data_IF_787220204658
#
_entry.id   IF_787220204658
#
_cell.length_a   1.000
_cell.length_b   1.000
_cell.length_c   1.000
_cell.angle_alpha   90.00
_cell.angle_beta   90.00
_cell.angle_gamma   90.00
#
_symmetry.space_group_name_H-M   'P 1'
#
loop_
_entity.id
_entity.type
_entity.pdbx_description
1 polymer ?
#
# COMPACT_ATOMS: atom_id res chain seq x y z
N UNK A 1 19.81 19.53 1.31
CA UNK A 1 18.76 18.69 0.43
C UNK A 1 17.86 20.17 0.43
N UNK A 2 17.23 20.98 -0.81
CA UNK A 2 16.59 21.92 -1.20
C UNK A 2 14.89 21.41 -1.41
N UNK A 3 13.96 21.66 -0.58
CA UNK A 3 13.11 21.25 -1.20
C UNK A 3 11.72 22.59 -1.59
N UNK A 4 11.10 22.15 -2.30
CA UNK A 4 9.92 22.85 -3.31
C UNK A 4 8.65 22.20 -2.96
N UNK A 5 7.62 22.26 -2.80
CA UNK A 5 6.33 22.55 -2.73
C UNK A 5 5.36 22.83 -4.12
N UNK A 6 4.51 22.19 -4.71
CA UNK A 6 3.65 22.91 -5.99
C UNK A 6 2.14 22.01 -5.75
N UNK A 7 1.36 22.86 -5.39
CA UNK A 7 -0.05 22.65 -5.26
C UNK A 7 -0.71 23.44 -6.49
N UNK A 8 0.24 23.85 -7.32
CA UNK A 8 -0.61 24.37 -8.68
C UNK A 8 0.47 24.14 -9.81
N UNK A 9 -0.18 24.45 -11.05
CA UNK A 9 0.97 24.20 -12.12
C UNK A 9 1.79 22.96 -12.41
N UNK A 10 1.51 21.86 -12.05
CA UNK A 10 2.52 20.62 -11.62
C UNK A 10 2.78 20.11 -12.45
N UNK A 11 2.03 19.69 -13.78
CA UNK A 11 2.78 19.43 -15.36
C UNK A 11 3.54 20.76 -15.45
N UNK A 12 3.69 21.93 -15.29
CA UNK A 12 4.62 22.82 -15.65
C UNK A 12 6.19 22.41 -14.83
N UNK A 13 5.91 22.44 -13.95
CA UNK A 13 7.10 22.09 -12.75
C UNK A 13 7.38 20.58 -13.02
N UNK A 14 6.65 19.68 -13.35
CA UNK A 14 7.29 18.27 -13.40
C UNK A 14 7.95 18.08 -15.27
N UNK A 15 7.89 18.96 -15.98
CA UNK A 15 8.60 19.40 -17.48
C UNK A 15 9.42 20.13 -16.98
N UNK A 16 9.27 20.99 -16.50
CA UNK A 16 10.44 21.82 -16.40
C UNK A 16 11.63 21.09 -15.59
N UNK A 17 11.38 20.41 -14.64
CA UNK A 17 12.69 18.89 -13.92
C UNK A 17 12.93 18.04 -15.24
N UNK A 18 12.15 17.42 -15.80
CA UNK A 18 12.32 16.39 -16.80
C UNK A 18 13.05 17.49 -17.66
N UNK A 19 13.46 18.71 -18.26
CA UNK A 19 14.24 19.16 -19.46
C UNK A 19 15.39 19.52 -18.83
N UNK A 20 15.57 19.30 -17.56
CA UNK A 20 16.93 19.02 -16.61
C UNK A 20 17.94 17.86 -16.48
N UNK A 21 17.12 16.87 -17.15
CA UNK A 21 17.81 15.69 -16.94
C UNK A 21 18.96 15.37 -17.96
N UNK A 22 19.76 14.61 -17.70
CA UNK A 22 21.39 14.57 -18.37
C UNK A 22 21.65 12.97 -18.64
N UNK A 23 21.51 12.26 -17.33
CA UNK A 23 22.04 10.94 -17.25
C UNK A 23 21.22 9.97 -17.37
N UNK A 24 19.89 9.52 -16.51
CA UNK A 24 18.72 8.67 -16.32
C UNK A 24 17.58 9.55 -16.05
N UNK A 25 16.37 8.77 -16.07
CA UNK A 25 15.18 9.12 -15.23
C UNK A 25 14.65 7.71 -15.14
N UNK A 26 14.39 7.64 -14.07
CA UNK A 26 13.29 6.31 -13.29
C UNK A 26 11.91 7.18 -12.68
N UNK A 27 10.59 6.46 -13.45
CA UNK A 27 9.53 6.85 -13.05
C UNK A 27 9.11 5.79 -12.70
N UNK A 28 8.22 5.99 -11.18
CA UNK A 28 6.48 4.89 -10.67
C UNK A 28 5.94 5.41 -10.84
N UNK A 29 4.87 5.85 -11.31
CA UNK A 29 3.39 6.29 -11.24
C UNK A 29 2.49 5.52 -11.80
N UNK A 30 1.39 5.57 -10.81
CA UNK A 30 0.14 4.55 -10.74
C UNK A 30 -0.23 4.85 -12.31
N UNK A 31 -0.61 6.24 -12.61
CA UNK A 31 -0.97 6.40 -13.77
C UNK A 31 -0.57 7.50 -14.50
N UNK A 32 -0.07 6.97 -16.01
CA UNK A 32 0.87 8.05 -16.99
C UNK A 32 -0.19 7.57 -18.07
N UNK A 33 -0.65 9.18 -18.16
CA UNK A 33 -1.72 9.19 -19.07
C UNK A 33 -1.61 10.25 -20.26
N UNK A 34 -0.81 11.56 -18.99
CA UNK A 34 -0.63 12.97 -19.89
C UNK A 34 0.22 12.74 -21.25
N UNK A 35 -0.39 13.25 -22.21
CA UNK A 35 0.64 12.86 -23.64
C UNK A 35 1.89 13.82 -23.76
N UNK A 36 2.06 15.16 -22.74
CA UNK A 36 2.78 16.35 -23.02
C UNK A 36 4.33 15.61 -21.96
N UNK A 37 3.73 14.78 -20.93
CA UNK A 37 4.90 14.04 -20.08
C UNK A 37 5.07 13.10 -20.81
N UNK A 38 4.66 12.43 -21.19
CA UNK A 38 5.25 11.22 -22.45
C UNK A 38 5.90 11.51 -23.70
N UNK A 39 5.50 12.28 -24.34
CA UNK A 39 5.88 12.88 -25.52
C UNK A 39 7.68 13.72 -25.15
N UNK A 40 7.65 14.21 -23.91
CA UNK A 40 8.97 14.98 -23.06
C UNK A 40 10.00 13.58 -22.68
N UNK A 41 9.02 12.36 -22.24
CA UNK A 41 10.30 11.40 -22.27
C UNK A 41 10.58 10.60 -23.26
N UNK A 42 9.91 10.74 -24.06
CA UNK A 42 9.92 10.10 -25.50
C UNK A 42 11.30 10.84 -25.94
N UNK A 43 11.60 12.20 -26.18
CA UNK A 43 12.42 13.06 -26.54
C UNK A 43 13.44 12.90 -25.76
N UNK A 44 13.47 12.55 -24.04
CA UNK A 44 14.99 13.01 -23.92
C UNK A 44 15.60 11.03 -23.96
N UNK A 45 14.53 10.37 -24.31
CA UNK A 45 14.88 8.94 -24.77
C UNK A 45 15.83 9.13 -25.90
N UNK A 46 15.11 9.87 -27.41
CA UNK A 46 15.99 10.50 -28.38
C UNK A 46 17.17 10.80 -28.09
N UNK A 47 17.41 11.61 -27.46
CA UNK A 47 18.80 12.34 -26.83
C UNK A 47 19.85 11.15 -26.38
N UNK A 48 19.50 10.00 -25.88
CA UNK A 48 20.70 9.23 -25.07
C UNK A 48 19.93 8.58 -23.52
N UNK A 49 19.32 9.45 -23.04
CA UNK A 49 19.28 9.62 -21.58
C UNK A 49 17.98 8.44 -21.54
N UNK A 50 18.61 7.48 -20.76
CA UNK A 50 17.93 6.37 -20.70
C UNK A 50 16.81 6.55 -19.49
N UNK A 51 15.41 5.66 -20.02
CA UNK A 51 14.52 5.94 -19.44
C UNK A 51 14.08 5.04 -18.70
N UNK A 52 13.97 4.59 -17.14
CA UNK A 52 12.67 3.30 -16.94
C UNK A 52 11.43 3.64 -16.47
N UNK A 53 10.79 3.36 -16.97
CA UNK A 53 9.01 3.64 -16.18
C UNK A 53 8.32 2.27 -16.44
N UNK A 54 7.68 2.23 -14.83
CA UNK A 54 6.84 1.71 -14.23
C UNK A 54 5.73 2.36 -13.82
N UNK A 55 4.82 1.56 -14.46
CA UNK A 55 3.02 1.72 -14.28
C UNK A 55 2.33 0.56 -13.73
N UNK A 56 1.25 0.79 -12.79
CA UNK A 56 -0.19 0.12 -12.51
C UNK A 56 -0.54 -0.44 -13.96
N UNK A 57 -1.44 -1.64 -13.51
CA UNK A 57 -2.16 -2.31 -14.82
C UNK A 57 -3.45 -2.16 -14.34
N UNK A 58 -3.46 -0.85 -14.78
CA UNK A 58 -4.62 -0.03 -14.31
C UNK A 58 -5.28 -0.01 -16.36
N UNK A 59 -6.81 0.28 -16.02
CA UNK A 59 -7.33 0.52 -17.63
C UNK A 59 -6.86 2.14 -17.71
N UNK A 60 -7.07 2.85 -17.14
CA UNK A 60 -6.63 4.52 -17.34
C UNK A 60 -5.25 3.88 -18.34
N UNK A 61 -4.30 3.44 -17.72
CA UNK A 61 -2.86 3.94 -18.74
C UNK A 61 -2.73 3.03 -19.85
N UNK A 62 -4.27 2.28 -20.53
CA UNK A 62 -4.05 1.32 -21.75
C UNK A 62 -5.62 2.00 -22.66
N UNK A 63 -6.00 3.32 -22.05
CA UNK A 63 -7.47 4.09 -22.70
C UNK A 63 -6.54 4.56 -24.65
N UNK A 64 -5.11 5.19 -24.03
CA UNK A 64 -4.86 5.45 -25.43
C UNK A 64 -2.88 5.12 -25.23
N UNK A 65 -2.63 4.07 -25.98
CA UNK A 65 -1.54 3.52 -25.57
C UNK A 65 -0.20 3.82 -27.23
N UNK A 66 -0.76 5.34 -28.12
CA UNK A 66 0.15 5.73 -28.90
C UNK A 66 1.15 6.11 -28.33
N UNK A 67 1.25 7.33 -27.82
CA UNK A 67 2.81 7.47 -27.29
C UNK A 67 3.47 6.85 -26.57
N UNK A 68 3.19 5.80 -25.87
CA UNK A 68 3.45 4.58 -24.52
C UNK A 68 3.91 3.68 -26.30
N UNK A 69 3.67 3.25 -27.03
CA UNK A 69 4.23 2.63 -28.45
C UNK A 69 5.40 3.46 -28.97
N UNK A 70 5.04 4.57 -29.36
CA UNK A 70 6.10 5.88 -29.78
C UNK A 70 7.66 5.54 -28.56
N UNK A 71 7.37 5.52 -27.15
CA UNK A 71 8.13 5.85 -26.00
C UNK A 71 8.91 4.36 -26.47
N UNK A 72 8.12 2.80 -26.19
CA UNK A 72 8.80 1.70 -26.68
C UNK A 72 10.00 1.88 -27.78
N UNK A 73 9.20 2.18 -28.93
CA UNK A 73 9.71 2.27 -30.41
C UNK A 73 10.85 2.93 -30.11
N UNK A 74 11.26 4.01 -29.20
CA UNK A 74 12.14 4.86 -28.77
C UNK A 74 13.40 4.18 -28.17
N UNK A 75 12.90 2.69 -27.74
CA UNK A 75 13.76 1.98 -26.85
C UNK A 75 13.79 2.57 -25.00
N UNK A 76 12.86 3.24 -24.84
CA UNK A 76 12.41 3.44 -23.38
C UNK A 76 11.98 1.76 -23.00
N UNK A 77 12.43 1.96 -21.55
CA UNK A 77 12.10 0.70 -20.85
C UNK A 77 10.33 1.34 -20.07
N UNK A 78 9.88 0.35 -20.33
CA UNK A 78 8.44 0.02 -20.00
C UNK A 78 8.00 -1.05 -18.64
N UNK A 79 7.50 -0.71 -17.80
CA UNK A 79 7.37 -2.10 -16.95
C UNK A 79 5.89 -1.70 -16.62
N UNK A 80 4.93 -2.99 -16.56
CA UNK A 80 3.43 -2.92 -15.91
C UNK A 80 3.76 -3.85 -14.87
N UNK A 81 3.54 -3.18 -13.66
CA UNK A 81 3.73 -3.93 -12.32
C UNK A 81 1.52 -4.35 -12.12
N UNK A 82 2.38 -5.94 -12.35
CA UNK A 82 1.16 -6.84 -12.44
C UNK A 82 1.01 -7.98 -10.89
N UNK A 83 1.89 -7.95 -10.61
CA UNK A 83 2.02 -8.56 -8.88
C UNK A 83 1.37 -7.49 -7.52
N UNK A 84 1.31 -6.42 -7.94
CA UNK A 84 0.73 -5.35 -6.92
C UNK A 84 0.49 -4.47 -7.16
N UNK A 85 -0.78 -3.22 -6.80
CA UNK A 85 -0.86 -1.83 -6.99
C UNK A 85 -0.04 -1.23 -6.51
N UNK A 86 0.73 -0.97 -8.15
CA UNK A 86 1.56 0.26 -8.24
C UNK A 86 0.63 1.53 -7.58
N UNK A 87 0.47 2.14 -6.52
CA UNK A 87 -0.32 3.70 -5.68
C UNK A 87 1.18 4.36 -5.80
N UNK A 88 2.23 3.97 -6.06
CA UNK A 88 2.95 5.83 -6.30
C UNK A 88 3.11 6.11 -7.12
N UNK A 89 3.77 8.07 -6.96
CA UNK A 89 3.74 8.07 -8.14
C UNK A 89 5.10 9.11 -7.48
N UNK A 90 6.45 8.69 -8.35
CA UNK A 90 7.47 9.07 -8.09
C UNK A 90 8.40 9.52 -9.20
N UNK A 91 9.48 10.46 -9.26
CA UNK A 91 10.65 10.28 -10.03
C UNK A 91 11.44 10.55 -9.82
N UNK A 92 13.05 9.83 -10.06
CA UNK A 92 14.42 10.08 -9.65
C UNK A 92 15.09 10.79 -10.98
N UNK A 93 15.51 11.56 -11.21
CA UNK A 93 16.13 12.36 -12.22
C UNK A 93 17.69 12.72 -11.99
N UNK A 94 18.60 11.79 -12.73
CA UNK A 94 20.20 12.17 -12.24
C UNK A 94 20.83 11.68 -11.03
N UNK A 95 20.15 10.63 -10.55
CA UNK A 95 20.48 10.71 -8.90
C UNK A 95 20.68 12.03 -7.97
N UNK A 96 19.74 13.08 -8.73
CA UNK A 96 19.64 14.44 -7.77
C UNK A 96 18.88 15.33 -8.19
N UNK A 97 17.31 15.24 -8.11
CA UNK A 97 15.87 15.89 -8.33
C UNK A 97 15.07 14.18 -7.87
N UNK A 98 14.30 14.64 -7.10
CA UNK A 98 13.44 13.75 -6.40
C UNK A 98 12.05 14.49 -6.69
N UNK A 99 10.80 13.82 -7.75
CA UNK A 99 9.68 14.49 -8.15
C UNK A 99 8.65 13.25 -7.06
N UNK A 100 7.97 13.58 -6.34
CA UNK A 100 7.00 12.47 -5.34
C UNK A 100 5.68 13.40 -4.74
N UNK A 101 4.58 12.76 -4.78
CA UNK A 101 3.74 13.39 -4.58
C UNK A 101 2.11 12.66 -4.73
N UNK A 102 0.93 13.23 -4.07
CA UNK A 102 -0.62 12.59 -4.96
C UNK A 102 -0.71 12.58 -5.84
N UNK A 103 0.09 13.61 -6.91
CA UNK A 103 -0.22 13.78 -8.19
C UNK A 103 -0.27 12.58 -9.16
N UNK A 104 -0.77 11.85 -9.77
CA UNK A 104 -0.82 10.78 -11.29
C UNK A 104 -0.28 12.07 -12.42
N UNK A 105 0.82 11.31 -13.59
CA UNK A 105 1.06 12.12 -14.98
C UNK A 105 0.13 11.37 -15.61
N UNK A 106 -1.38 12.20 -15.09
CA UNK A 106 -2.26 11.80 -15.98
C UNK A 106 -3.06 13.31 -16.35
N UNK A 107 -4.38 13.25 -17.37
CA UNK A 107 -4.83 14.58 -17.46
C UNK A 107 -6.43 14.09 -16.50
N UNK A 108 -6.58 13.26 -15.71
CA UNK A 108 -7.36 13.39 -15.16
C UNK A 108 -6.91 14.37 -13.49
N UNK A 109 -5.48 14.10 -13.40
CA UNK A 109 -4.94 15.17 -12.00
C UNK A 109 -4.83 16.06 -11.87
N UNK A 110 -5.13 17.06 -13.41
CA UNK A 110 -5.27 18.28 -13.58
C UNK A 110 -6.17 19.16 -13.04
N UNK A 111 -7.22 18.48 -12.46
CA UNK A 111 -8.70 19.23 -12.03
C UNK A 111 -8.41 18.16 -10.48
N UNK A 112 -7.97 18.13 -10.01
CA UNK A 112 -7.52 17.71 -8.98
C UNK A 112 -6.92 18.17 -7.73
N UNK A 113 -7.61 18.31 -6.97
CA UNK A 113 -6.60 18.95 -5.38
C UNK A 113 -5.10 18.05 -5.35
N UNK A 114 -4.34 18.75 -6.00
CA UNK A 114 -3.35 17.48 -6.08
C UNK A 114 -2.21 18.21 -5.55
N UNK A 115 -1.03 17.49 -4.90
CA UNK A 115 0.74 18.40 -4.91
C UNK A 115 1.62 17.25 -5.33
N UNK A 116 2.15 18.43 -5.48
CA UNK A 116 4.29 17.40 -5.46
C UNK A 116 5.17 18.33 -4.84
N UNK A 117 6.41 16.92 -4.35
CA UNK A 117 7.34 17.90 -3.74
C UNK A 117 8.81 17.57 -4.19
N UNK A 118 9.42 18.50 -4.94
CA UNK A 118 10.52 18.12 -5.52
C UNK A 118 11.72 18.40 -4.40
N UNK A 119 12.50 17.53 -4.54
CA UNK A 119 13.44 17.38 -3.90
C UNK A 119 15.00 17.44 -4.72
N UNK A 120 16.19 18.54 -4.41
CA UNK A 120 17.07 18.78 -4.54
C UNK A 120 18.31 18.80 -4.10
N UNK A 121 19.22 17.26 -4.39
CA UNK A 121 20.60 17.48 -3.69
C UNK A 121 21.42 18.49 -4.05
N UNK A 122 21.68 18.75 -2.70
CA UNK A 122 23.02 19.90 -2.49
C UNK A 122 24.33 19.20 -1.61
N UNK A 123 24.33 18.31 -0.96
CA UNK A 123 25.82 18.25 -0.33
C UNK A 123 26.10 17.01 -0.31
N UNK A 124 25.51 16.24 -1.32
CA UNK A 124 26.25 14.58 -0.80
C UNK A 124 25.89 13.91 0.09
N UNK A 125 25.79 14.29 0.86
CA UNK A 125 25.62 13.95 2.31
C UNK A 125 24.90 12.38 2.42
N UNK A 126 25.44 11.67 3.38
CA UNK A 126 24.79 10.23 3.74
C UNK A 126 23.36 10.23 3.73
N UNK A 127 22.69 11.01 4.90
CA UNK A 127 21.24 11.46 4.69
C UNK A 127 20.69 11.31 3.46
N UNK A 128 20.75 12.42 2.65
CA UNK A 128 20.12 12.75 1.32
C UNK A 128 20.68 11.21 0.37
N UNK A 129 21.49 10.49 0.30
CA UNK A 129 22.10 9.42 -0.18
C UNK A 129 20.89 8.30 -0.13
N UNK A 130 20.63 7.94 1.48
CA UNK A 130 19.78 7.31 1.82
C UNK A 130 18.43 6.72 1.24
N UNK A 131 17.93 8.58 0.97
CA UNK A 131 16.55 8.93 0.60
C UNK A 131 16.36 8.44 -0.60
N UNK A 132 17.48 8.55 -1.81
CA UNK A 132 17.64 8.35 -3.14
C UNK A 132 17.52 6.93 -3.23
N UNK A 133 18.58 6.21 -2.51
CA UNK A 133 18.70 4.86 -2.81
C UNK A 133 17.18 4.37 -2.47
N UNK A 134 16.58 4.54 -1.22
CA UNK A 134 15.24 4.43 -1.36
C UNK A 134 14.01 4.18 -2.29
N UNK A 135 13.98 5.25 -2.87
CA UNK A 135 13.39 5.50 -4.32
C UNK A 135 13.72 4.56 -5.25
N UNK A 136 15.18 4.38 -5.32
CA UNK A 136 15.64 3.78 -6.22
C UNK A 136 15.78 2.41 -6.26
N UNK A 137 15.80 2.15 -4.83
CA UNK A 137 15.61 0.12 -4.49
C UNK A 137 14.07 -0.21 -4.25
N UNK A 138 12.99 0.70 -4.24
CA UNK A 138 11.68 0.97 -4.52
C UNK A 138 11.05 0.49 -5.98
N UNK A 139 11.82 1.38 -6.92
CA UNK A 139 11.54 1.39 -8.53
C UNK A 139 12.12 -0.12 -9.10
N UNK A 140 13.37 -0.24 -8.37
CA UNK A 140 14.19 -2.14 -8.88
C UNK A 140 13.21 -3.26 -8.30
N UNK A 141 12.81 -3.05 -7.40
CA UNK A 141 11.68 -4.07 -6.90
C UNK A 141 10.73 -3.67 -7.84
N UNK A 142 9.92 -2.95 -7.92
CA UNK A 142 8.52 -2.69 -8.71
C UNK A 142 9.20 -3.17 -10.34
N UNK A 143 9.57 -2.72 -11.07
CA UNK A 143 10.13 -3.78 -12.54
C UNK A 143 10.57 -5.12 -12.59
N UNK A 144 11.65 -5.31 -11.52
CA UNK A 144 12.37 -6.65 -11.27
C UNK A 144 11.75 -7.83 -10.98
N UNK A 145 10.65 -7.36 -9.77
CA UNK A 145 9.78 -8.33 -8.72
C UNK A 145 8.72 -8.26 -8.99
N UNK A 146 8.13 -7.52 -9.45
CA UNK A 146 6.52 -7.42 -9.36
C UNK A 146 6.10 -6.80 -10.89
N UNK A 147 6.79 -6.54 -11.96
CA UNK A 147 6.25 -5.88 -13.36
C UNK A 147 6.71 -6.84 -14.65
N UNK A 148 5.95 -6.55 -15.39
CA UNK A 148 6.18 -7.79 -17.10
C UNK A 148 6.94 -6.14 -17.29
N UNK A 149 7.92 -6.54 -18.30
CA UNK A 149 8.49 -5.31 -19.02
C UNK A 149 7.52 -5.50 -20.35
N UNK A 150 7.51 -4.39 -20.91
CA UNK A 150 6.75 -4.36 -22.03
C UNK A 150 7.87 -4.32 -23.35
N UNK A 151 8.22 -5.01 -24.13
CA UNK A 151 9.08 -5.30 -24.94
C UNK A 151 8.67 -4.67 -26.62
N UNK A 152 7.54 -4.66 -26.97
CA UNK A 152 6.66 -4.46 -27.90
C UNK A 152 5.24 -4.21 -27.69
N UNK A 153 5.08 -3.34 -28.96
CA UNK A 153 3.20 -2.94 -29.08
C UNK A 153 2.00 -4.17 -28.86
N UNK A 154 2.68 -5.26 -29.38
CA UNK A 154 1.78 -6.59 -28.87
C UNK A 154 1.68 -6.49 -27.53
N UNK A 155 2.30 -7.59 -27.03
CA UNK A 155 2.72 -6.97 -25.09
C UNK A 155 1.60 -6.00 -24.31
N UNK A 156 2.06 -5.15 -24.85
CA UNK A 156 1.00 -3.64 -24.45
C UNK A 156 -0.34 -3.63 -25.01
N UNK A 157 -0.52 -3.78 -26.11
CA UNK A 157 -2.48 -4.29 -26.24
C UNK A 157 -2.76 -5.77 -25.26
N UNK A 158 -1.70 -6.64 -25.39
CA UNK A 158 -2.28 -8.06 -24.08
C UNK A 158 -2.65 -7.27 -22.81
N UNK A 159 -1.80 -6.14 -22.43
CA UNK A 159 -1.86 -5.42 -21.26
C UNK A 159 -3.54 -4.42 -21.31
N UNK A 160 -4.04 -3.80 -22.88
CA UNK A 160 -4.79 -3.33 -22.72
C UNK A 160 -6.16 -4.02 -22.54
N UNK A 161 -6.35 -5.53 -22.78
CA UNK A 161 -7.41 -6.42 -22.66
C UNK A 161 -6.97 -7.19 -21.72
N UNK A 162 -6.35 -6.84 -21.04
CA UNK A 162 -6.77 -8.15 -19.70
C UNK A 162 -6.66 -6.36 -18.15
N UNK A 163 -6.25 -5.37 -18.86
CA UNK A 163 -6.25 -4.24 -17.59
C UNK A 163 -7.70 -4.18 -16.40
N UNK A 164 -7.61 -3.97 -15.53
CA UNK A 164 -8.52 -4.30 -14.59
C UNK A 164 -8.67 -2.88 -14.32
N UNK A 165 -10.10 -2.30 -13.57
CA UNK A 165 -10.99 -0.95 -13.19
C UNK A 165 -9.99 -1.44 -11.44
N UNK A 166 -8.64 -0.71 -11.03
CA UNK A 166 -8.05 -0.78 -10.09
C UNK A 166 -8.51 0.38 -8.77
N UNK A 167 -9.22 1.23 -9.67
CA UNK A 167 -10.13 2.15 -8.72
C UNK A 167 -11.62 1.54 -8.27
N UNK A 168 -12.75 0.72 -8.69
CA UNK A 168 -13.32 0.22 -8.19
C UNK A 168 -12.94 -1.38 -7.65
N UNK A 169 -12.00 -1.77 -7.37
CA UNK A 169 -11.42 -2.79 -7.08
C UNK A 169 -10.97 -2.25 -5.88
N UNK A 170 -10.43 -1.16 -5.23
CA UNK A 170 -9.41 -0.86 -4.22
C UNK A 170 -10.81 -0.29 -3.20
N UNK A 171 -11.80 0.87 -4.13
CA UNK A 171 -13.04 1.22 -3.17
C UNK A 171 -13.54 -0.41 -2.55
N UNK A 172 -13.46 -1.55 -3.09
CA UNK A 172 -14.78 -2.46 -3.36
C UNK A 172 -13.78 -3.53 -1.80
N UNK A 173 -12.50 -3.57 -1.96
CA UNK A 173 -11.47 -3.94 -0.66
C UNK A 173 -11.80 -3.07 0.55
N UNK A 174 -11.65 -1.84 -0.05
CA UNK A 174 -11.99 -1.05 1.56
C UNK A 174 -13.34 -1.01 2.30
N UNK A 175 -14.41 -1.08 1.39
CA UNK A 175 -15.60 -1.60 1.87
C UNK A 175 -15.40 -2.96 2.92
N UNK A 176 -15.42 -3.69 2.29
CA UNK A 176 -15.15 -5.47 2.40
C UNK A 176 -14.53 -5.06 4.11
N UNK A 177 -13.39 -4.74 3.63
CA UNK A 177 -12.48 -4.76 5.20
C UNK A 177 -12.77 -3.82 6.36
N UNK A 178 -13.48 -2.59 6.26
CA UNK A 178 -14.53 -1.47 6.99
C UNK A 178 -15.46 -2.49 7.44
N UNK A 179 -16.27 -3.66 6.71
CA UNK A 179 -17.15 -4.69 7.20
C UNK A 179 -16.86 -5.20 8.17
N UNK A 180 -15.86 -6.14 7.87
CA UNK A 180 -15.22 -7.39 8.67
C UNK A 180 -14.52 -6.54 10.01
N UNK A 181 -14.11 -5.52 9.82
CA UNK A 181 -13.56 -5.05 11.06
C UNK A 181 -14.70 -4.33 12.44
N UNK A 182 -16.30 -4.38 11.67
CA UNK A 182 -17.11 -3.85 12.08
C UNK A 182 -17.87 -5.29 12.84
N UNK A 183 -17.76 -6.48 11.57
CA UNK A 183 -18.33 -7.54 12.41
C UNK A 183 -17.53 -8.27 13.37
N UNK A 184 -16.51 -8.00 13.55
CA UNK A 184 -15.25 -8.51 14.97
C UNK A 184 -15.77 -7.39 15.77
N UNK A 185 -15.91 -6.45 15.93
CA UNK A 185 -15.83 -5.47 16.55
C UNK A 185 -17.46 -6.06 17.58
N UNK A 186 -18.22 -6.05 17.00
CA UNK A 186 -19.68 -6.70 17.32
C UNK A 186 -19.36 -8.20 18.06
N UNK A 187 -18.68 -9.08 17.27
CA UNK A 187 -18.48 -10.18 18.06
C UNK A 187 -17.46 -9.95 19.55
N UNK A 188 -16.84 -9.06 19.61
CA UNK A 188 -16.36 -8.72 20.89
C UNK A 188 -17.48 -8.02 21.62
N UNK A 189 -17.76 -7.47 21.26
CA UNK A 189 -19.25 -6.83 22.06
C UNK A 189 -20.30 -8.16 22.52
N UNK A 190 -20.49 -8.89 21.83
CA UNK A 190 -21.47 -10.24 22.13
C UNK A 190 -20.79 -10.89 23.20
N UNK A 191 -19.29 -11.15 22.77
CA UNK A 191 -18.71 -12.20 23.82
C UNK A 191 -18.74 -11.58 25.33
N UNK A 192 -18.47 -10.42 25.50
CA UNK A 192 -18.66 -9.55 26.82
C UNK A 192 -19.97 -9.55 27.25
N UNK A 193 -20.75 -9.27 26.94
CA UNK A 193 -22.07 -9.30 27.15
C UNK A 193 -23.20 -10.50 27.60
N UNK A 194 -22.22 -12.19 26.50
CA UNK A 194 -22.36 -13.55 27.26
C UNK A 194 -21.69 -13.72 28.20
N UNK A 195 -20.52 -13.20 28.58
CA UNK A 195 -19.24 -13.08 29.67
C UNK A 195 -20.14 -12.76 30.69
N UNK A 196 -20.84 -11.40 30.68
CA UNK A 196 -21.26 -10.72 32.04
C UNK A 196 -22.48 -11.58 32.86
N UNK A 197 -23.33 -12.30 31.67
CA UNK A 197 -24.95 -13.06 31.60
C UNK A 197 -24.09 -14.03 32.55
N UNK A 198 -22.63 -15.07 32.44
CA UNK A 198 -22.48 -15.77 33.34
C UNK A 198 -21.61 -15.46 34.60
N UNK A 199 -22.27 -14.42 35.06
CA UNK A 199 -21.56 -13.95 36.02
C UNK A 199 -19.71 -13.34 35.85
N UNK A 200 -19.50 -13.71 35.11
CA UNK A 200 -17.65 -13.79 35.09
C UNK A 200 -17.47 -11.76 35.63
N UNK A 201 -16.50 -11.80 35.98
CA UNK A 201 -15.99 -10.10 36.53
C UNK A 201 -15.69 -9.56 35.08
N UNK A 202 -15.96 -9.08 34.55
CA UNK A 202 -15.09 -8.00 32.99
C UNK A 202 -14.76 -6.85 33.51
N UNK A 203 -13.88 -6.53 33.44
CA UNK A 203 -13.53 -4.65 33.63
C UNK A 203 -14.64 -3.89 32.78
N UNK A 204 -14.93 -2.95 33.78
CA UNK A 204 -15.89 -1.94 33.45
C UNK A 204 -15.35 -0.85 32.60
N UNK A 205 -14.30 -0.58 32.07
CA UNK A 205 -14.10 0.03 31.64
C UNK A 205 -13.26 -0.33 29.92
N UNK A 206 -13.83 -1.88 29.73
CA UNK A 206 -12.52 -2.46 28.55
C UNK A 206 -13.64 -2.22 27.34
N UNK A 207 -14.70 -1.58 27.07
CA UNK A 207 -15.51 -1.26 26.28
C UNK A 207 -14.99 0.13 25.58
N UNK A 208 -14.91 0.63 26.95
CA UNK A 208 -14.65 2.50 26.67
C UNK A 208 -13.17 2.31 26.33
N UNK A 209 -12.07 1.40 26.59
CA UNK A 209 -10.48 1.09 26.05
C UNK A 209 -10.41 1.02 24.73
N UNK A 210 -11.58 -0.36 23.94
CA UNK A 210 -11.52 -0.70 23.12
C UNK A 210 -11.93 0.43 21.97
N UNK A 211 -12.69 1.57 22.44
CA UNK A 211 -13.13 2.36 21.39
C UNK A 211 -11.65 3.55 21.45
N UNK A 212 -11.16 3.64 22.55
CA UNK A 212 -9.55 4.24 22.85
C UNK A 212 -9.18 4.05 21.82
N UNK A 213 -8.92 2.39 21.89
CA UNK A 213 -7.64 1.80 21.16
C UNK A 213 -7.79 1.94 19.05
N UNK A 214 -9.07 2.61 19.12
CA UNK A 214 -9.46 2.81 17.69
C UNK A 214 -10.34 1.27 16.91
N UNK A 215 -11.17 0.43 18.19
CA UNK A 215 -11.67 -0.34 17.87
C UNK A 215 -11.31 -1.71 18.09
N UNK A 216 -12.50 -2.96 17.55
CA UNK A 216 -12.16 -3.98 18.09
C UNK A 216 -10.77 -4.90 18.03
N UNK A 217 -9.88 -4.83 16.79
CA UNK A 217 -9.17 -4.97 16.05
C UNK A 217 -8.00 -4.55 16.61
N UNK A 218 -7.67 -3.43 17.15
CA UNK A 218 -6.80 -2.88 17.33
C UNK A 218 -6.60 -2.91 19.16
N UNK A 219 -7.66 -3.04 19.54
CA UNK A 219 -7.96 -3.31 21.36
C UNK A 219 -7.13 -4.98 21.01
N UNK A 220 -7.39 -5.76 20.11
CA UNK A 220 -7.19 -6.71 20.25
C UNK A 220 -5.73 -7.22 20.12
N UNK A 221 -4.97 -6.16 18.98
CA UNK A 221 -3.65 -6.63 18.81
C UNK A 221 -2.54 -6.24 19.92
N UNK A 222 -3.28 -5.04 20.42
CA UNK A 222 -2.62 -4.22 21.28
C UNK A 222 -2.40 -5.25 22.59
N UNK A 223 -3.72 -6.66 22.90
CA UNK A 223 -3.37 -7.24 24.34
C UNK A 223 -2.58 -8.55 23.94
N UNK A 224 -3.05 -9.13 22.83
CA UNK A 224 -2.01 -10.14 21.64
C UNK A 224 -0.27 -9.56 22.03
N UNK A 225 -0.26 -8.54 21.78
CA UNK A 225 1.58 -7.83 21.71
C UNK A 225 1.73 -7.30 23.24
N UNK A 226 0.96 -7.54 24.02
CA UNK A 226 1.56 -7.49 25.64
C UNK A 226 1.27 -9.17 25.99
N UNK A 227 0.66 -9.97 25.49
CA UNK A 227 0.53 -11.69 25.81
C UNK A 227 2.45 -12.09 25.07
N UNK A 228 2.00 -11.36 24.11
CA UNK A 228 3.67 -12.53 23.35
C UNK A 228 4.73 -11.58 23.74
N UNK A 229 4.66 -10.72 24.38
CA UNK A 229 5.93 -10.12 24.61
C UNK A 229 6.37 -10.71 26.20
N UNK A 230 5.46 -10.74 26.88
CA UNK A 230 5.30 -11.19 28.48
C UNK A 230 5.68 -12.98 28.68
N UNK A 231 5.11 -13.43 27.61
CA UNK A 231 4.96 -15.00 27.61
C UNK A 231 3.29 -15.56 28.69
N UNK A 232 2.42 -14.22 29.17
CA UNK A 232 1.71 -14.90 29.78
C UNK A 232 0.17 -14.12 29.51
N UNK A 233 -0.82 -14.94 29.29
CA UNK A 233 -2.15 -14.82 28.67
C UNK A 233 -2.50 -13.70 29.84
N UNK A 234 -3.44 -12.87 29.12
CA UNK A 234 -4.29 -12.05 30.31
C UNK A 234 -5.14 -13.05 31.16
N UNK A 235 -5.72 -12.04 31.93
CA UNK A 235 -6.78 -12.57 32.96
C UNK A 235 -7.91 -12.96 32.21
N UNK A 236 -8.18 -12.44 31.16
CA UNK A 236 -9.61 -12.80 30.09
C UNK A 236 -9.45 -14.22 30.01
N UNK A 237 -8.52 -15.10 29.39
CA UNK A 237 -8.80 -15.75 28.62
C UNK A 237 -8.39 -16.77 30.41
N UNK A 238 -7.72 -16.40 30.93
CA UNK A 238 -7.76 -17.46 32.17
C UNK A 238 -8.78 -17.49 32.96
N UNK A 239 -9.85 -16.62 32.93
CA UNK A 239 -10.78 -16.84 34.00
C UNK A 239 -11.75 -17.66 33.13
N UNK A 240 -11.70 -17.97 31.78
CA UNK A 240 -12.76 -18.56 31.11
C UNK A 240 -12.31 -19.82 30.74
N UNK A 241 -10.64 -20.07 30.49
CA UNK A 241 -10.10 -21.38 30.74
C UNK A 241 -10.15 -22.03 32.06
N UNK A 242 -10.37 -21.34 33.58
CA UNK A 242 -10.07 -21.77 34.72
C UNK A 242 -11.21 -22.22 35.09
N UNK A 243 -12.45 -20.92 35.35
CA UNK A 243 -13.48 -21.34 35.98
C UNK A 243 -14.47 -21.61 35.02
N UNK A 244 -14.96 -21.55 33.76
CA UNK A 244 -15.63 -22.41 32.69
C UNK A 244 -14.81 -22.68 31.82
N UNK A 245 -14.19 -24.10 31.55
CA UNK A 245 -13.19 -24.65 30.56
C UNK A 245 -13.71 -24.52 29.19
N UNK A 246 -15.33 -25.10 28.99
CA UNK A 246 -16.07 -25.45 28.05
C UNK A 246 -16.45 -24.06 27.25
N UNK A 247 -15.92 -22.72 28.03
CA UNK A 247 -16.53 -21.40 27.17
C UNK A 247 -15.16 -20.48 26.19
N UNK A 248 -14.38 -21.15 26.39
CA UNK A 248 -13.32 -20.55 25.73
C UNK A 248 -13.24 -19.89 24.32
N UNK A 249 -14.41 -20.36 23.46
CA UNK A 249 -15.19 -20.13 22.55
C UNK A 249 -15.33 -18.39 22.65
N UNK A 250 -15.20 -17.90 23.67
CA UNK A 250 -15.93 -16.82 23.99
C UNK A 250 -14.63 -16.12 23.77
N UNK A 251 -12.96 -16.06 24.24
CA UNK A 251 -11.81 -15.86 24.45
C UNK A 251 -11.83 -14.56 22.88
N UNK A 252 -10.99 -13.75 23.46
CA UNK A 252 -10.26 -12.80 22.24
C UNK A 252 -9.71 -13.47 20.98
N UNK A 253 -8.73 -14.73 21.46
CA UNK A 253 -7.79 -15.02 20.79
C UNK A 253 -9.09 -16.45 20.30
N UNK A 254 -10.13 -17.01 20.49
CA UNK A 254 -10.81 -17.89 19.74
C UNK A 254 -11.34 -17.14 18.54
N UNK A 255 -11.92 -15.66 18.70
CA UNK A 255 -12.42 -14.69 17.87
C UNK A 255 -11.43 -14.47 16.78
N UNK A 256 -9.93 -14.43 17.07
CA UNK A 256 -8.76 -14.31 15.76
C UNK A 256 -8.80 -15.73 15.05
N UNK A 257 -8.88 -16.71 15.53
CA UNK A 257 -8.49 -17.71 15.05
C UNK A 257 -9.80 -18.43 13.85
N UNK A 258 -10.81 -17.59 13.95
CA UNK A 258 -11.42 -17.51 13.19
C UNK A 258 -11.54 -17.52 11.98
N UNK A 259 -11.57 -17.80 10.43
CA UNK A 259 -11.54 -18.37 9.22
C UNK A 259 -11.91 -16.85 8.81
N UNK A 260 -12.85 -16.25 9.04
CA UNK A 260 -13.35 -15.06 8.76
C UNK A 260 -12.90 -13.78 9.13
N UNK A 261 -12.21 -13.76 10.26
CA UNK A 261 -11.01 -12.87 11.24
C UNK A 261 -10.18 -12.64 11.09
N UNK A 262 -9.15 -13.84 10.43
CA UNK A 262 -7.80 -13.91 9.96
C UNK A 262 -7.12 -13.08 9.30
N UNK A 263 -7.84 -12.80 8.21
CA UNK A 263 -7.30 -11.57 7.56
C UNK A 263 -6.83 -10.23 7.96
N UNK A 264 -7.79 -9.75 9.36
CA UNK A 264 -7.71 -8.62 10.21
C UNK A 264 -5.92 -8.39 11.09
N UNK A 265 -5.69 -9.98 11.35
CA UNK A 265 -4.26 -10.30 11.80
C UNK A 265 -3.31 -10.49 11.17
N UNK A 266 -1.67 -10.51 11.80
CA UNK A 266 -0.84 -11.37 11.51
C UNK A 266 -0.80 -12.60 11.36
N UNK A 267 -0.20 -12.99 10.46
CA UNK A 267 0.29 -14.66 10.20
C UNK A 267 1.12 -15.18 11.80
N UNK A 268 1.39 -14.75 12.64
CA UNK A 268 2.23 -15.02 13.88
C UNK A 268 0.90 -14.68 15.08
N UNK A 269 0.42 -13.62 14.94
CA UNK A 269 -1.12 -13.20 16.05
C UNK A 269 -2.14 -14.70 15.35
N UNK A 270 -2.09 -14.96 14.62
CA UNK A 270 -3.36 -16.09 14.32
C UNK A 270 -2.24 -17.59 15.13
N UNK A 271 -1.49 -17.53 14.49
CA UNK A 271 -0.61 -19.07 15.15
C UNK A 271 -0.42 -19.10 16.51
N UNK A 272 0.00 -17.31 17.32
CA UNK A 272 -0.04 -17.40 18.43
C UNK A 272 -1.37 -17.94 19.84
N UNK A 273 -2.46 -17.60 18.76
CA UNK A 273 -3.81 -17.75 19.13
C UNK A 273 -4.43 -19.24 18.98
N UNK A 274 -3.76 -20.06 17.49
CA UNK A 274 -4.02 -21.26 17.47
C UNK A 274 -3.46 -21.92 18.50
N UNK A 275 -2.70 -22.20 18.69
CA UNK A 275 -1.14 -22.58 19.72
C UNK A 275 -2.42 -22.49 20.89
N UNK A 276 -2.50 -21.15 21.15
CA UNK A 276 -3.29 -21.54 22.29
C UNK A 276 -4.48 -22.06 22.70
N UNK A 277 -5.64 -22.63 21.29
CA UNK A 277 -6.72 -23.00 21.34
C UNK A 277 -6.93 -24.83 21.60
N UNK A 278 -5.03 -25.37 20.69
CA UNK A 278 -4.95 -26.34 20.71
C UNK A 278 -5.48 -27.18 21.97
N UNK A 279 -5.11 -26.59 22.87
CA UNK A 279 -4.90 -27.42 24.35
C UNK A 279 -6.74 -27.54 24.86
N UNK A 280 -7.54 -27.44 24.15
CA UNK A 280 -9.00 -27.43 24.09
C UNK A 280 -9.71 -27.93 23.05
N UNK A 281 -9.12 -28.51 22.68
CA UNK A 281 -9.29 -28.77 20.77
C UNK A 281 -10.60 -28.88 20.24
N UNK A 282 -10.34 -27.11 20.26
CA UNK A 282 -11.44 -26.41 19.45
C UNK A 282 -10.23 -26.25 18.17
#
# INVERSE_FOLDING_TARGET
>A
MQIAVHFSRIRFHILDQLRSAEKEIILAVAWLTDEDIIRELTHLQHKGIPIRIAISNSKENFSNTSHLKDFIAAKGQLFVVTRTFLHHKFCVIDQRIIINGSYNWSYAARTNEENILILTRDNDSREENLVFEGFRAKHIFFCDKCAIAVQDAATLEGFRLSAVDTSLQLSTLDEQEIALRRDFQEAIKRSFAITQSLKLSISPNLLERMEKDGGGVEFVKRILHDEMTSGDMKSGFKKLAEQIPHKVELSLEYLVTRPTYTPLFSTEEVAFCKQLMAQYRL
#
